data_IF_970823507439
#
_entry.id   IF_970823507439
#
_cell.length_a   1.000
_cell.length_b   1.000
_cell.length_c   1.000
_cell.angle_alpha   90.00
_cell.angle_beta   90.00
_cell.angle_gamma   90.00
#
_symmetry.space_group_name_H-M   'P 1'
#
loop_
_entity.id
_entity.type
_entity.pdbx_description
1 polymer ?
#
# COMPACT_ATOMS: atom_id res chain seq x y z
N UNK A 1 -14.30 -10.13 -54.82
CA UNK A 1 -14.28 -11.18 -53.63
C UNK A 1 -14.74 -10.18 -52.39
N UNK A 2 -16.00 -10.37 -52.28
CA UNK A 2 -16.71 -9.05 -51.83
C UNK A 2 -16.95 -9.53 -50.15
N UNK A 3 -15.97 -8.89 -49.33
CA UNK A 3 -15.66 -9.66 -47.82
C UNK A 3 -16.96 -8.58 -47.29
N UNK A 4 -18.12 -9.13 -46.93
CA UNK A 4 -19.21 -8.80 -46.30
C UNK A 4 -19.01 -8.00 -45.13
N UNK A 5 -19.81 -6.16 -45.09
CA UNK A 5 -19.65 -5.36 -43.96
C UNK A 5 -20.50 -6.12 -42.53
N UNK A 6 -20.88 -6.75 -43.07
CA UNK A 6 -21.29 -8.18 -41.15
C UNK A 6 -20.21 -8.66 -40.85
N UNK A 7 -19.42 -9.27 -41.63
CA UNK A 7 -17.79 -10.09 -40.88
C UNK A 7 -17.35 -9.18 -40.11
N UNK A 8 -16.92 -7.86 -41.12
CA UNK A 8 -15.92 -7.27 -40.44
C UNK A 8 -16.73 -6.63 -39.12
N UNK A 9 -17.83 -6.12 -38.83
CA UNK A 9 -18.57 -5.78 -37.35
C UNK A 9 -18.44 -7.07 -36.27
N UNK A 10 -18.85 -8.02 -36.99
CA UNK A 10 -18.78 -9.26 -36.07
C UNK A 10 -17.02 -9.63 -35.64
N UNK A 11 -15.91 -9.46 -36.20
CA UNK A 11 -14.44 -9.42 -36.17
C UNK A 11 -14.45 -8.61 -34.86
N UNK A 12 -14.94 -6.92 -35.40
CA UNK A 12 -14.38 -6.10 -34.23
C UNK A 12 -15.07 -6.27 -32.66
N UNK A 13 -16.65 -7.08 -32.48
CA UNK A 13 -17.15 -7.09 -31.55
C UNK A 13 -16.61 -8.54 -30.90
N UNK A 14 -16.11 -9.61 -31.32
CA UNK A 14 -15.33 -10.22 -30.90
C UNK A 14 -13.46 -9.93 -29.95
N UNK A 15 -12.90 -8.76 -31.13
CA UNK A 15 -11.68 -8.58 -30.69
C UNK A 15 -11.72 -7.45 -29.29
N UNK A 16 -13.23 -6.64 -29.27
CA UNK A 16 -13.61 -5.85 -28.09
C UNK A 16 -13.46 -6.85 -26.83
N UNK A 17 -14.53 -7.95 -27.39
CA UNK A 17 -14.90 -8.44 -25.91
C UNK A 17 -13.81 -9.83 -25.65
N UNK A 18 -12.85 -9.90 -26.29
CA UNK A 18 -11.23 -10.99 -26.16
C UNK A 18 -10.48 -9.75 -25.34
N UNK A 19 -10.38 -8.54 -25.88
CA UNK A 19 -9.59 -7.13 -25.14
C UNK A 19 -10.11 -6.84 -23.48
N UNK A 20 -11.22 -6.67 -23.29
CA UNK A 20 -12.23 -6.32 -22.23
C UNK A 20 -11.89 -7.67 -21.59
N UNK A 21 -12.18 -9.00 -21.48
CA UNK A 21 -11.91 -10.05 -20.64
C UNK A 21 -10.67 -10.18 -20.40
N UNK A 22 -9.36 -9.98 -21.00
CA UNK A 22 -8.41 -10.14 -20.88
C UNK A 22 -8.02 -8.37 -19.83
N UNK A 23 -8.04 -7.85 -20.52
CA UNK A 23 -8.51 -6.38 -19.06
C UNK A 23 -9.01 -6.78 -18.05
N UNK A 24 -10.07 -7.29 -17.79
CA UNK A 24 -10.80 -7.62 -16.73
C UNK A 24 -10.39 -8.94 -15.83
N UNK A 25 -9.39 -9.95 -16.79
CA UNK A 25 -8.71 -10.74 -15.83
C UNK A 25 -7.14 -10.49 -15.35
N UNK A 26 -6.59 -9.37 -16.22
CA UNK A 26 -5.93 -9.15 -15.59
C UNK A 26 -5.70 -8.01 -14.64
N UNK A 27 -7.30 -7.55 -14.07
CA UNK A 27 -7.26 -6.64 -13.18
C UNK A 27 -7.92 -7.69 -12.16
N UNK A 28 -8.57 -8.65 -12.14
CA UNK A 28 -8.75 -9.70 -11.03
C UNK A 28 -7.45 -10.44 -10.78
N UNK A 29 -6.70 -10.24 -11.45
CA UNK A 29 -5.14 -11.05 -10.99
C UNK A 29 -4.84 -10.29 -9.89
N UNK A 30 -4.31 -8.71 -10.39
CA UNK A 30 -4.15 -7.79 -9.60
C UNK A 30 -4.98 -7.21 -9.13
N UNK A 31 -5.82 -7.39 -8.47
CA UNK A 31 -6.76 -6.20 -8.00
C UNK A 31 -6.17 -6.28 -6.27
N UNK A 32 -5.35 -6.86 -6.05
CA UNK A 32 -5.28 -6.72 -4.86
C UNK A 32 -3.96 -5.87 -4.26
N UNK A 33 -2.76 -5.66 -5.52
CA UNK A 33 -1.85 -4.37 -6.02
C UNK A 33 -2.67 -3.75 -6.06
N UNK A 34 -3.99 -3.46 -6.90
CA UNK A 34 -4.18 -2.05 -7.09
C UNK A 34 -4.81 -1.53 -6.00
N UNK A 35 -5.85 -2.20 -4.52
CA UNK A 35 -6.32 -2.44 -3.74
C UNK A 35 -5.08 -1.57 -2.94
N UNK A 36 -3.93 -2.18 -2.67
CA UNK A 36 -3.06 -1.93 -2.07
C UNK A 36 -2.32 -0.89 -2.10
N UNK A 37 -2.26 -0.63 -3.21
CA UNK A 37 -1.66 1.12 -3.57
C UNK A 37 -3.08 2.51 -3.39
N UNK A 38 -3.78 1.86 -3.42
CA UNK A 38 -5.38 2.74 -3.39
C UNK A 38 -5.14 2.92 -1.38
N UNK A 39 -5.44 1.74 -0.85
CA UNK A 39 -5.32 1.98 0.59
C UNK A 39 -4.07 2.71 0.91
N UNK A 40 -2.97 2.61 0.16
CA UNK A 40 -1.62 3.37 0.45
C UNK A 40 -2.02 5.21 0.69
N UNK A 41 -2.35 5.30 -0.46
CA UNK A 41 -2.69 6.69 -0.63
C UNK A 41 -3.88 7.60 0.34
N UNK A 42 -4.95 6.52 0.24
CA UNK A 42 -6.04 7.00 1.55
C UNK A 42 -5.43 6.59 3.05
N UNK A 43 -4.11 6.28 3.58
CA UNK A 43 -3.30 6.30 4.62
C UNK A 43 -2.68 7.66 4.62
N UNK A 44 -2.08 7.78 3.39
CA UNK A 44 -1.45 9.08 3.41
C UNK A 44 -2.01 10.32 3.85
N UNK A 45 -3.58 10.45 3.07
CA UNK A 45 -4.46 11.02 3.38
C UNK A 45 -5.05 11.14 4.80
N UNK A 46 -5.17 10.09 5.17
CA UNK A 46 -5.79 9.83 6.86
C UNK A 46 -4.34 10.79 7.23
N UNK A 47 -2.77 10.46 7.14
CA UNK A 47 -2.18 10.91 8.09
C UNK A 47 -2.16 12.29 7.98
N UNK A 48 -2.15 12.82 6.54
CA UNK A 48 -1.94 14.32 6.38
C UNK A 48 -2.75 14.75 7.39
N UNK A 49 -4.47 14.52 7.20
CA UNK A 49 -6.01 15.15 7.95
C UNK A 49 -5.45 15.16 9.33
N UNK A 50 -4.99 14.21 10.27
CA UNK A 50 -4.75 14.09 11.48
C UNK A 50 -3.50 14.88 11.69
N UNK A 51 -2.83 14.75 10.94
CA UNK A 51 -1.54 16.08 11.43
C UNK A 51 -2.18 17.27 11.44
N UNK A 52 -2.79 17.77 10.41
CA UNK A 52 -3.44 19.00 10.14
C UNK A 52 -4.52 19.50 11.59
N UNK A 53 -5.20 18.09 11.60
CA UNK A 53 -6.44 18.78 13.02
C UNK A 53 -5.60 18.50 14.17
N UNK A 54 -4.40 17.70 14.52
CA UNK A 54 -3.68 18.18 15.79
C UNK A 54 -3.56 19.32 15.91
N UNK A 55 -2.65 20.01 14.88
CA UNK A 55 -1.66 21.38 14.63
C UNK A 55 -2.27 22.51 15.12
N UNK A 56 -4.05 22.48 14.33
CA UNK A 56 -4.39 23.49 14.45
C UNK A 56 -5.22 23.78 15.86
N UNK A 57 -5.54 22.25 16.54
CA UNK A 57 -6.53 22.43 17.39
C UNK A 57 -6.55 21.87 18.70
N UNK A 58 -4.74 20.83 18.88
CA UNK A 58 -4.23 20.30 19.82
C UNK A 58 -2.85 20.86 20.86
N UNK A 59 -1.97 21.24 19.14
CA UNK A 59 -0.52 21.72 19.26
C UNK A 59 0.16 23.15 18.91
N UNK A 60 0.89 23.67 19.65
CA UNK A 60 1.66 24.53 18.98
C UNK A 60 2.97 23.75 18.31
N UNK A 61 2.69 23.51 16.93
CA UNK A 61 3.78 23.58 15.91
C UNK A 61 4.77 23.92 16.23
N UNK A 62 5.39 25.25 17.09
CA UNK A 62 6.57 26.30 16.64
C UNK A 62 7.46 25.02 18.15
N UNK A 63 6.57 24.38 19.20
CA UNK A 63 7.27 23.43 19.98
C UNK A 63 8.26 22.70 19.35
N UNK A 64 8.85 21.95 19.48
CA UNK A 64 9.11 20.69 18.59
C UNK A 64 9.38 19.56 19.39
N UNK A 65 8.80 20.06 20.60
CA UNK A 65 8.46 18.38 21.50
C UNK A 65 7.19 18.02 20.95
N UNK A 66 6.03 19.05 20.78
CA UNK A 66 4.89 19.10 20.17
C UNK A 66 4.47 18.83 18.95
N UNK A 67 5.51 19.50 17.96
CA UNK A 67 6.06 18.62 16.92
C UNK A 67 5.63 17.18 16.59
N UNK A 68 6.73 16.91 17.08
CA UNK A 68 7.05 15.39 17.57
C UNK A 68 6.35 14.27 18.37
N UNK A 69 5.40 14.76 18.79
CA UNK A 69 4.09 14.43 19.31
C UNK A 69 3.12 13.75 18.13
N UNK A 70 2.67 15.19 17.50
CA UNK A 70 1.89 15.35 16.11
C UNK A 70 2.06 14.26 15.57
N UNK A 71 3.42 14.32 15.04
CA UNK A 71 4.03 13.41 14.02
C UNK A 71 3.88 11.66 14.71
N UNK A 72 4.12 11.58 15.89
CA UNK A 72 4.21 9.91 16.14
C UNK A 72 2.64 9.70 16.37
N UNK A 73 1.74 10.72 17.32
CA UNK A 73 -0.04 10.60 16.86
C UNK A 73 -0.68 10.09 15.43
N UNK A 74 -0.08 11.24 14.26
CA UNK A 74 -0.79 10.82 13.02
C UNK A 74 0.20 9.71 12.30
N UNK A 75 1.42 9.16 12.43
CA UNK A 75 1.77 8.05 12.02
C UNK A 75 1.01 6.49 12.45
N UNK A 76 0.65 6.37 14.41
CA UNK A 76 -0.18 5.69 14.53
C UNK A 76 -1.21 5.37 14.24
N UNK A 77 -1.91 6.47 14.18
CA UNK A 77 -3.56 6.82 13.60
C UNK A 77 -3.52 6.08 12.10
N UNK A 78 -2.69 6.55 11.71
CA UNK A 78 -2.83 6.30 9.76
C UNK A 78 -1.94 4.41 9.52
N UNK A 79 -1.49 4.06 10.18
CA UNK A 79 -1.22 2.88 10.34
C UNK A 79 -2.33 2.04 10.85
N UNK A 80 -2.88 2.22 11.93
CA UNK A 80 -4.02 1.79 12.31
C UNK A 80 -5.19 1.55 11.26
N UNK A 81 -4.84 2.44 10.41
CA UNK A 81 -6.58 2.91 9.20
C UNK A 81 -5.58 1.89 8.37
N UNK A 82 -4.62 2.28 7.95
CA UNK A 82 -3.50 1.05 6.88
C UNK A 82 -3.88 -0.37 7.72
N UNK A 83 -3.65 -0.95 8.56
CA UNK A 83 -4.33 -1.97 9.06
C UNK A 83 -5.71 -2.90 8.88
N UNK A 84 -6.55 -1.84 8.72
CA UNK A 84 -8.07 -2.47 8.71
C UNK A 84 -8.17 -2.04 7.71
N UNK A 85 -7.86 -1.17 6.66
CA UNK A 85 -8.38 -1.16 5.09
C UNK A 85 -7.59 -2.37 4.65
N UNK A 86 -6.52 -2.64 4.70
CA UNK A 86 -5.74 -3.89 4.30
C UNK A 86 -6.11 -5.37 4.56
N UNK A 87 -6.74 -4.90 5.77
CA UNK A 87 -6.78 -6.95 6.35
C UNK A 87 -8.13 -6.81 6.23
N UNK A 88 -9.24 -5.76 5.42
CA UNK A 88 -10.57 -5.94 5.09
C UNK A 88 -10.74 -5.62 3.50
N UNK A 89 -9.98 -4.64 2.93
CA UNK A 89 -10.27 -4.55 1.30
C UNK A 89 -9.28 -5.40 0.51
N UNK A 90 -7.92 -5.38 1.23
CA UNK A 90 -6.91 -6.37 0.28
C UNK A 90 -6.92 -7.71 0.48
N UNK A 91 -6.43 -8.14 1.95
CA UNK A 91 -6.43 -9.13 1.96
C UNK A 91 -7.46 -10.09 2.22
N UNK A 92 -8.57 -9.62 3.14
CA UNK A 92 -9.66 -10.10 3.08
C UNK A 92 -9.20 -11.62 4.28
N UNK A 93 -8.80 -10.64 5.22
CA UNK A 93 -8.27 -12.09 6.70
C UNK A 93 -9.47 -12.31 7.47
N UNK A 94 -9.33 -13.15 7.85
CA UNK A 94 -10.38 -13.30 8.98
C UNK A 94 -9.46 -14.17 10.44
N UNK A 95 -8.31 -14.01 10.46
CA UNK A 95 -7.03 -14.35 11.63
C UNK A 95 -7.91 -13.28 12.62
N UNK A 96 -7.27 -13.79 13.67
CA UNK A 96 -7.45 -12.71 15.09
C UNK A 96 -6.51 -11.45 14.83
N UNK A 97 -7.39 -10.19 14.89
CA UNK A 97 -6.96 -8.81 14.21
C UNK A 97 -5.68 -8.40 15.33
N UNK A 98 -5.95 -8.57 16.60
CA UNK A 98 -4.76 -8.24 17.34
C UNK A 98 -3.43 -8.61 16.83
N UNK A 99 -3.26 -10.44 16.59
CA UNK A 99 -1.77 -10.54 16.61
C UNK A 99 -1.36 -9.89 15.51
N UNK A 100 -2.43 -10.49 14.01
CA UNK A 100 -2.30 -9.15 13.03
C UNK A 100 -1.73 -7.64 12.68
N UNK A 101 -2.30 -7.22 13.79
CA UNK A 101 -2.12 -6.16 13.90
C UNK A 101 -0.76 -5.67 14.52
N UNK A 102 -0.36 -6.45 15.69
CA UNK A 102 0.97 -6.54 16.61
C UNK A 102 2.28 -6.34 14.96
N UNK A 103 1.93 -7.70 13.98
CA UNK A 103 2.76 -8.24 13.28
C UNK A 103 2.63 -7.22 12.08
N UNK A 104 1.53 -6.29 11.86
CA UNK A 104 1.24 -5.22 10.72
C UNK A 104 2.28 -4.02 11.43
N UNK A 105 2.31 -3.53 12.58
CA UNK A 105 2.92 -2.74 12.78
C UNK A 105 4.88 -2.81 12.62
N UNK A 106 4.84 -3.83 13.31
CA UNK A 106 6.68 -4.21 13.26
C UNK A 106 7.18 -4.65 12.00
N UNK A 107 6.01 -5.13 10.97
CA UNK A 107 6.58 -4.78 9.82
C UNK A 107 6.96 -3.46 9.23
N UNK A 108 5.75 -2.32 9.34
CA UNK A 108 5.76 -1.07 9.28
C UNK A 108 7.13 0.04 9.84
N UNK A 109 7.31 -0.91 10.95
CA UNK A 109 8.59 -0.45 11.62
C UNK A 109 9.91 -0.69 10.99
N UNK A 110 10.31 -2.17 10.23
CA UNK A 110 11.07 -2.70 10.24
C UNK A 110 11.56 -2.25 8.46
N UNK A 111 10.10 -1.78 7.45
CA UNK A 111 10.37 -1.31 6.61
C UNK A 111 10.97 -0.08 6.58
N UNK A 112 10.29 1.63 7.75
CA UNK A 112 10.55 2.65 7.95
C UNK A 112 12.07 2.45 8.17
N UNK A 113 13.04 1.53 8.88
CA UNK A 113 14.05 0.97 9.26
C UNK A 113 14.95 0.97 7.87
N UNK A 114 14.30 0.35 7.08
CA UNK A 114 14.80 -0.19 5.70
C UNK A 114 14.70 1.37 4.74
N UNK A 115 13.56 2.01 4.28
CA UNK A 115 13.91 3.32 4.06
C UNK A 115 14.95 4.19 4.69
N UNK A 116 15.02 4.39 5.64
CA UNK A 116 16.22 5.00 6.54
C UNK A 116 17.45 4.78 6.02
N UNK A 117 17.52 2.69 6.01
CA UNK A 117 19.19 2.65 5.63
C UNK A 117 19.06 2.92 3.94
N UNK A 118 18.64 2.51 3.42
CA UNK A 118 19.08 2.45 1.70
C UNK A 118 18.85 3.71 1.58
N UNK A 119 18.11 5.20 2.24
CA UNK A 119 18.34 6.70 2.01
C UNK A 119 19.71 7.21 2.44
N UNK A 120 20.35 6.76 3.52
CA UNK A 120 21.70 6.53 3.65
C UNK A 120 22.84 5.97 3.00
N UNK A 121 22.59 5.28 2.39
CA UNK A 121 23.14 4.34 1.37
C UNK A 121 23.48 5.07 -0.21
N UNK A 122 22.35 5.60 -0.37
CA UNK A 122 21.92 6.27 -2.05
C UNK A 122 22.51 7.42 -1.56
N UNK A 123 22.40 8.76 -0.58
CA UNK A 123 22.63 9.48 -0.63
C UNK A 123 24.01 9.97 -0.09
N UNK A 124 24.03 9.30 1.06
CA UNK A 124 25.43 9.80 1.56
C UNK A 124 26.94 8.62 1.16
N UNK A 125 26.50 7.49 1.33
CA UNK A 125 27.68 6.76 0.64
C UNK A 125 28.12 6.32 -1.07
N UNK A 126 26.61 6.66 -2.02
CA UNK A 126 27.11 7.36 -3.24
C UNK A 126 26.43 7.93 -4.09
N UNK A 127 26.72 8.95 -2.98
CA UNK A 127 26.77 10.34 -3.76
C UNK A 127 25.71 10.86 -4.44
N UNK A 128 24.30 10.07 -4.55
CA UNK A 128 23.05 10.00 -5.67
C UNK A 128 22.24 11.76 -5.12
N UNK A 129 21.79 11.82 -6.61
CA UNK A 129 20.53 12.96 -6.31
C UNK A 129 19.53 12.26 -5.10
N UNK A 130 19.26 13.16 -3.74
CA UNK A 130 18.15 12.78 -3.17
C UNK A 130 16.86 12.26 -3.62
N UNK A 131 16.64 13.19 -4.48
CA UNK A 131 15.19 12.89 -4.87
C UNK A 131 15.36 11.72 -5.98
N UNK A 132 15.87 11.42 -6.67
CA UNK A 132 16.02 10.48 -7.46
C UNK A 132 16.22 9.01 -6.34
N UNK A 133 17.07 9.23 -5.33
CA UNK A 133 17.43 8.19 -4.09
C UNK A 133 16.08 7.79 -3.61
N UNK A 134 15.55 9.41 -3.28
CA UNK A 134 13.61 8.86 -2.45
C UNK A 134 12.96 8.16 -3.42
N UNK A 135 12.54 8.52 -4.79
CA UNK A 135 11.82 8.02 -5.70
C UNK A 135 11.96 6.45 -5.56
N UNK A 136 13.27 6.19 -5.56
CA UNK A 136 13.26 4.38 -5.71
C UNK A 136 13.74 4.12 -4.76
N UNK A 137 13.82 4.46 -3.64
CA UNK A 137 13.65 3.69 -1.91
C UNK A 137 12.13 3.79 -1.77
N UNK A 138 11.22 4.80 -2.31
CA UNK A 138 10.12 4.57 -2.22
C UNK A 138 9.25 3.49 -3.37
N UNK A 139 9.94 3.23 -3.67
CA UNK A 139 8.95 2.20 -4.59
C UNK A 139 9.56 1.00 -4.29
N UNK A 140 10.70 0.49 -3.52
CA UNK A 140 11.31 -0.76 -3.47
C UNK A 140 10.41 -0.92 -1.55
N UNK A 141 10.14 0.28 -0.99
CA UNK A 141 9.51 0.17 0.57
C UNK A 141 7.72 -0.36 0.58
N UNK A 142 7.27 0.34 -0.75
CA UNK A 142 6.14 -0.01 -1.36
C UNK A 142 6.08 -1.30 -1.38
N UNK A 143 6.64 -1.99 -2.50
CA UNK A 143 6.75 -3.35 -2.34
C UNK A 143 7.03 -4.54 -1.42
N UNK A 144 8.17 -3.75 -0.26
CA UNK A 144 8.14 -4.59 0.97
C UNK A 144 7.01 -4.58 1.63
N UNK A 145 6.51 -3.53 2.02
CA UNK A 145 5.37 -3.63 2.66
C UNK A 145 4.31 -4.18 2.10
N UNK A 146 3.82 -4.37 0.58
CA UNK A 146 2.79 -4.98 0.58
C UNK A 146 3.55 -6.72 0.44
N UNK A 147 4.67 -6.99 0.36
CA UNK A 147 5.04 -8.71 0.79
C UNK A 147 4.99 -9.24 1.85
N UNK A 148 5.54 -7.60 3.13
CA UNK A 148 4.99 -8.63 4.56
C UNK A 148 3.98 -8.47 4.91
N UNK A 149 3.41 -7.77 4.34
CA UNK A 149 1.57 -7.45 4.49
C UNK A 149 1.19 -8.79 4.11
N UNK A 150 1.84 -9.72 3.31
CA UNK A 150 0.63 -10.65 1.77
C UNK A 150 1.56 -11.86 2.94
N UNK A 151 2.87 -12.34 3.28
CA UNK A 151 3.25 -13.06 4.03
C UNK A 151 3.45 -13.56 5.41
N UNK A 152 3.36 -12.11 5.73
CA UNK A 152 4.02 -11.99 7.57
C UNK A 152 2.82 -12.31 8.23
N UNK A 153 1.57 -10.74 7.72
CA UNK A 153 0.57 -10.29 8.11
C UNK A 153 -0.50 -10.99 7.92
N UNK A 154 -0.84 -10.84 6.96
CA UNK A 154 -1.99 -11.17 6.76
C UNK A 154 -1.71 -13.03 5.45
N UNK A 155 -0.82 -13.91 6.37
CA UNK A 155 -0.83 -15.15 6.16
C UNK A 155 -2.24 -16.07 5.78
N UNK A 156 -3.07 -16.14 5.04
CA UNK A 156 -3.77 -17.59 5.19
C UNK A 156 -3.36 -18.22 5.98
N UNK A 157 -4.32 -19.02 7.59
CA UNK A 157 -4.20 -20.06 7.91
C UNK A 157 -4.80 -21.03 7.54
N UNK A 158 -3.48 -22.26 7.08
CA UNK A 158 -3.90 -23.23 6.34
C UNK A 158 -4.77 -23.94 7.21
N UNK A 159 -6.26 -24.61 6.71
CA UNK A 159 -7.10 -24.50 7.87
C UNK A 159 -6.97 -26.22 8.01
N UNK A 160 -6.00 -26.54 8.84
CA UNK A 160 -5.06 -27.90 9.02
C UNK A 160 -4.90 -28.18 10.68
N UNK A 161 -5.84 -26.79 11.62
CA UNK A 161 -5.45 -27.65 12.73
C UNK A 161 -7.06 -27.58 12.74
N UNK A 162 -7.77 -28.52 12.41
CA UNK A 162 -8.84 -29.51 13.27
C UNK A 162 -8.11 -30.52 13.44
N UNK A 163 -7.68 -31.12 14.17
CA UNK A 163 -7.92 -32.20 15.63
C UNK A 163 -7.64 -32.00 16.66
#
# INVERSE_FOLDING_TARGET
MVCSPFLRKFYGVIVISNFTNRLVDIFKKRREIIMYIICGAATTLVSLLIYYVCAEFFFDVNNAFQLQIINVISWVLSVLFAFVTNKILVFKSKASPFKEMMRFYLARIGTLLIDMFLMYLFVTVLLQNDMLAKCVVSVVVIILNYIFGKVLVFRKENSNEKL
#
